data_IF_615339057795
#
_entry.id   IF_615339057795
#
_cell.length_a   1.000
_cell.length_b   1.000
_cell.length_c   1.000
_cell.angle_alpha   90.00
_cell.angle_beta   90.00
_cell.angle_gamma   90.00
#
_symmetry.space_group_name_H-M   'P 1'
#
loop_
_entity.id
_entity.type
_entity.pdbx_description
1 polymer ?
#
# COMPACT_ATOMS: atom_id res chain seq x y z
N UNK A 1 37.35 -10.06 -49.20
CA UNK A 1 35.66 -9.69 -48.39
C UNK A 1 36.14 -10.43 -47.10
N UNK A 2 36.49 -8.99 -46.06
CA UNK A 2 36.40 -9.74 -44.44
C UNK A 2 34.99 -9.41 -43.95
N UNK A 3 34.10 -10.50 -43.84
CA UNK A 3 33.21 -10.60 -42.57
C UNK A 3 33.42 -9.99 -40.70
N UNK A 4 32.99 -9.39 -40.60
CA UNK A 4 33.00 -8.61 -39.49
C UNK A 4 31.87 -8.92 -38.72
N UNK A 5 32.01 -10.22 -37.75
CA UNK A 5 31.34 -11.14 -36.85
C UNK A 5 30.72 -9.83 -35.74
N UNK A 6 29.55 -9.27 -35.59
CA UNK A 6 29.71 -8.96 -34.93
C UNK A 6 28.67 -9.63 -33.53
N UNK A 7 29.36 -10.01 -32.88
CA UNK A 7 28.60 -10.67 -31.48
C UNK A 7 28.11 -9.98 -30.82
N UNK A 8 26.62 -9.95 -30.78
CA UNK A 8 25.95 -9.16 -29.25
C UNK A 8 26.35 -9.93 -28.07
N UNK A 9 26.83 -9.95 -27.15
CA UNK A 9 26.79 -10.05 -25.42
C UNK A 9 25.68 -9.00 -25.41
N UNK A 10 24.94 -10.47 -24.75
CA UNK A 10 23.67 -10.20 -23.92
C UNK A 10 24.28 -10.11 -22.79
N UNK A 11 24.25 -8.71 -22.06
CA UNK A 11 25.48 -8.60 -20.83
C UNK A 11 23.76 -8.44 -19.73
N UNK A 12 23.58 -9.79 -19.41
CA UNK A 12 22.88 -10.16 -18.25
C UNK A 12 23.33 -9.24 -17.10
N UNK A 13 22.91 -8.80 -16.69
CA UNK A 13 22.83 -7.88 -15.17
C UNK A 13 23.09 -8.61 -14.31
N UNK A 14 24.16 -8.67 -13.64
CA UNK A 14 24.36 -9.98 -12.90
C UNK A 14 23.89 -8.71 -11.78
N UNK A 15 23.09 -8.40 -10.90
CA UNK A 15 23.04 -7.39 -9.31
C UNK A 15 24.10 -8.91 -8.24
N UNK A 16 25.09 -7.96 -8.17
CA UNK A 16 25.48 -8.72 -6.66
C UNK A 16 24.55 -9.04 -5.65
N UNK A 17 24.51 -9.83 -5.16
CA UNK A 17 23.85 -10.02 -3.91
C UNK A 17 24.15 -9.11 -2.87
N UNK A 18 23.81 -7.73 -2.78
CA UNK A 18 24.06 -7.19 -1.84
C UNK A 18 23.64 -7.32 -0.27
N UNK A 19 23.76 -7.58 0.49
CA UNK A 19 23.66 -8.05 1.72
C UNK A 19 22.62 -7.10 2.15
N UNK A 20 21.36 -7.52 2.28
CA UNK A 20 20.25 -6.69 2.36
C UNK A 20 20.32 -6.69 4.02
N UNK A 21 20.88 -5.47 4.56
CA UNK A 21 20.83 -5.38 6.04
C UNK A 21 19.64 -4.26 6.96
N UNK A 22 18.51 -5.16 6.48
CA UNK A 22 16.99 -5.32 6.70
C UNK A 22 16.86 -6.28 8.31
N UNK A 23 16.43 -5.90 9.38
CA UNK A 23 16.03 -6.83 10.42
C UNK A 23 14.78 -7.70 10.09
N UNK A 24 13.61 -6.84 9.42
CA UNK A 24 12.28 -7.85 8.70
C UNK A 24 12.50 -7.25 7.34
N UNK A 25 11.84 -7.74 6.58
CA UNK A 25 11.31 -7.16 5.61
C UNK A 25 10.12 -7.85 4.61
N UNK A 26 9.04 -7.56 3.79
CA UNK A 26 8.71 -8.20 3.15
C UNK A 26 8.43 -7.31 1.65
N UNK A 27 8.17 -8.12 0.54
CA UNK A 27 7.75 -7.63 -0.82
C UNK A 27 6.10 -8.61 -0.68
N UNK A 28 5.48 -7.45 -1.15
CA UNK A 28 4.23 -8.61 -1.59
C UNK A 28 3.32 -7.96 -2.79
N UNK A 29 2.95 -8.40 -3.55
CA UNK A 29 2.14 -8.15 -4.56
C UNK A 29 0.36 -7.56 -4.18
N UNK A 30 0.18 -6.11 -4.25
CA UNK A 30 -1.28 -5.98 -3.98
C UNK A 30 -2.16 -6.13 -4.48
N UNK A 31 -2.71 -6.96 -5.33
CA UNK A 31 -3.42 -7.43 -5.81
C UNK A 31 -4.00 -9.04 -4.89
N UNK A 32 -3.34 -9.80 -5.24
CA UNK A 32 -3.05 -11.07 -4.59
C UNK A 32 -2.88 -11.21 -2.85
N UNK A 33 -1.97 -10.53 -2.58
CA UNK A 33 -1.40 -10.35 -1.55
C UNK A 33 -0.49 -11.23 -1.04
N UNK A 34 0.39 -11.83 -2.39
CA UNK A 34 1.41 -12.72 -2.30
C UNK A 34 2.42 -12.23 -1.83
N UNK A 35 2.87 -12.57 -1.61
CA UNK A 35 4.44 -12.52 -0.83
C UNK A 35 5.77 -12.75 -2.12
N UNK A 36 6.42 -12.22 -2.21
CA UNK A 36 7.14 -12.41 -3.49
C UNK A 36 8.73 -13.06 -2.35
N UNK A 37 8.72 -11.93 -2.05
CA UNK A 37 10.25 -12.48 -0.92
C UNK A 37 10.12 -11.95 0.49
N UNK A 38 11.03 -12.18 1.48
CA UNK A 38 10.42 -11.68 2.60
C UNK A 38 12.06 -12.40 3.60
N UNK A 39 12.19 -11.58 4.87
CA UNK A 39 12.67 -11.85 5.80
C UNK A 39 12.42 -11.11 7.02
N UNK A 40 12.45 -13.05 7.75
CA UNK A 40 11.72 -12.60 9.85
C UNK A 40 10.66 -11.75 9.27
N UNK A 41 9.50 -11.92 8.33
CA UNK A 41 8.56 -11.25 8.26
C UNK A 41 7.40 -11.09 9.19
N UNK A 42 7.49 -12.39 10.22
CA UNK A 42 6.49 -12.11 11.21
C UNK A 42 7.00 -11.83 12.52
N UNK A 43 8.26 -11.30 12.72
CA UNK A 43 9.36 -10.76 14.10
C UNK A 43 8.56 -9.49 14.53
N UNK A 44 7.59 -9.44 15.41
CA UNK A 44 7.68 -8.79 16.36
C UNK A 44 8.36 -7.60 16.69
N UNK A 45 8.07 -5.88 15.98
CA UNK A 45 8.68 -4.92 16.70
C UNK A 45 8.25 -3.61 16.95
N UNK A 46 8.71 -2.65 17.05
CA UNK A 46 8.30 -1.59 17.22
C UNK A 46 8.09 -1.10 15.87
N UNK A 47 6.98 -0.24 15.33
CA UNK A 47 6.69 0.00 14.11
C UNK A 47 6.97 1.59 13.61
N UNK A 48 7.19 2.48 15.11
CA UNK A 48 7.05 3.99 14.66
C UNK A 48 5.59 4.94 13.89
N UNK A 49 5.98 5.40 13.18
CA UNK A 49 4.92 6.41 12.80
C UNK A 49 4.36 5.86 11.47
N UNK A 50 5.03 4.78 10.70
CA UNK A 50 4.42 4.09 10.21
C UNK A 50 2.84 3.06 10.66
N UNK A 51 2.24 3.38 11.50
CA UNK A 51 0.90 3.10 12.39
C UNK A 51 0.50 4.32 11.95
N UNK A 52 0.79 5.69 11.68
CA UNK A 52 -0.38 6.33 11.04
C UNK A 52 -0.93 6.12 10.34
N UNK A 53 -0.59 5.16 9.14
CA UNK A 53 -1.69 4.38 8.21
C UNK A 53 -3.25 4.10 8.19
N UNK A 54 -2.90 3.27 9.75
CA UNK A 54 -3.94 3.26 10.48
C UNK A 54 -4.92 4.25 11.09
N UNK A 55 -4.47 5.06 11.25
CA UNK A 55 -4.93 6.02 12.01
C UNK A 55 -5.65 7.48 11.28
N UNK A 56 -5.57 7.28 9.21
CA UNK A 56 -5.20 7.60 8.07
C UNK A 56 -6.73 6.88 7.44
N UNK A 57 -6.46 5.58 7.46
CA UNK A 57 -7.89 5.01 7.01
C UNK A 57 -9.14 4.83 7.92
N UNK A 58 -8.59 4.81 9.35
CA UNK A 58 -9.82 5.13 9.96
C UNK A 58 -10.26 6.00 10.16
N UNK A 59 -10.36 7.26 9.84
CA UNK A 59 -10.70 9.02 9.48
C UNK A 59 -11.17 8.81 8.39
N UNK A 60 -10.28 8.14 6.93
CA UNK A 60 -10.96 8.44 5.52
C UNK A 60 -12.86 7.34 6.02
N UNK A 61 -12.77 6.49 6.76
CA UNK A 61 -13.54 5.22 6.80
C UNK A 61 -14.91 5.82 7.54
N UNK A 62 -14.66 6.37 8.94
CA UNK A 62 -15.41 6.52 9.83
C UNK A 62 -16.20 7.86 10.07
N UNK A 63 -15.65 8.97 9.07
CA UNK A 63 -16.07 10.07 9.24
C UNK A 63 -16.41 10.77 7.77
N UNK A 64 -17.08 12.48 8.07
CA UNK A 64 -17.23 13.50 7.22
C UNK A 64 -15.77 14.00 7.13
N UNK A 65 -15.17 13.64 6.14
CA UNK A 65 -13.94 14.43 5.98
C UNK A 65 -13.64 15.74 5.76
N UNK A 66 -14.69 16.40 5.58
CA UNK A 66 -14.91 18.27 5.14
C UNK A 66 -15.57 18.63 6.41
N UNK A 67 -15.76 17.95 7.43
CA UNK A 67 -16.36 18.29 9.09
C UNK A 67 -15.60 19.17 9.69
N UNK A 68 -15.39 20.52 9.62
CA UNK A 68 -14.68 21.09 10.53
C UNK A 68 -14.82 20.97 12.16
N UNK A 69 -13.46 20.86 12.64
CA UNK A 69 -13.18 20.52 14.07
C UNK A 69 -12.33 21.24 14.69
N UNK A 70 -12.41 21.59 16.16
CA UNK A 70 -11.63 22.63 16.20
C UNK A 70 -10.17 21.92 17.83
N UNK A 71 -9.39 22.44 17.53
CA UNK A 71 -8.13 21.95 18.16
C UNK A 71 -8.61 22.19 19.55
N UNK A 72 -8.15 21.22 20.31
CA UNK A 72 -8.43 21.42 21.49
C UNK A 72 -6.98 20.97 22.62
N UNK A 73 -6.91 20.91 23.80
CA UNK A 73 -6.26 19.90 24.27
C UNK A 73 -5.44 19.20 24.16
N UNK A 74 -6.35 18.01 23.45
CA UNK A 74 -5.04 16.80 22.70
C UNK A 74 -4.08 16.55 22.38
N UNK A 75 -3.87 17.98 21.57
CA UNK A 75 -2.32 18.11 20.93
C UNK A 75 -1.32 18.38 21.85
N UNK A 76 -1.41 18.78 23.63
CA UNK A 76 -0.58 19.22 24.07
C UNK A 76 -0.03 17.64 24.73
N UNK A 77 -0.29 16.62 24.45
CA UNK A 77 0.89 15.45 24.76
C UNK A 77 1.06 15.09 23.32
N UNK A 78 1.35 15.52 22.10
CA UNK A 78 1.95 15.58 20.67
C UNK A 78 3.10 15.77 21.01
N UNK A 79 3.88 14.77 21.08
CA UNK A 79 5.32 14.84 21.02
C UNK A 79 6.16 14.94 19.67
N UNK A 80 7.35 15.43 19.49
CA UNK A 80 8.15 14.92 18.15
C UNK A 80 7.65 15.51 16.82
N UNK A 81 7.64 14.78 15.77
CA UNK A 81 7.00 15.57 14.79
C UNK A 81 5.83 15.97 14.30
N UNK A 82 5.48 17.42 14.57
CA UNK A 82 4.50 18.14 14.46
C UNK A 82 4.00 18.90 13.33
N UNK A 83 2.75 19.24 13.26
CA UNK A 83 2.39 20.53 12.36
C UNK A 83 2.79 22.04 12.85
N UNK A 84 2.37 22.24 14.30
CA UNK A 84 2.75 22.94 15.13
C UNK A 84 1.22 23.84 15.10
N UNK A 85 -0.19 22.38 15.28
CA UNK A 85 -1.32 23.40 15.15
C UNK A 85 -1.82 23.95 16.19
N UNK A 86 -2.47 24.82 16.17
CA UNK A 86 -2.63 25.83 17.66
C UNK A 86 -4.18 25.66 18.14
N UNK A 87 -4.21 25.37 19.80
CA UNK A 87 -5.20 25.40 19.94
C UNK A 87 -6.63 26.72 19.62
N UNK A 88 -7.73 26.11 19.31
CA UNK A 88 -8.64 27.21 19.15
C UNK A 88 -8.68 27.01 17.41
N UNK A 89 -7.76 26.44 16.75
CA UNK A 89 -7.53 26.52 14.97
C UNK A 89 -9.02 25.40 15.14
N UNK A 90 -9.95 25.77 14.04
CA UNK A 90 -10.82 25.13 13.38
C UNK A 90 -10.08 24.61 11.59
N UNK A 91 -10.24 23.26 11.51
CA UNK A 91 -9.88 22.70 10.58
C UNK A 91 -10.48 21.44 10.28
N UNK A 92 -10.39 21.47 8.85
CA UNK A 92 -11.37 19.72 8.40
C UNK A 92 -10.30 19.05 8.79
N UNK A 93 -11.20 17.67 9.06
CA UNK A 93 -10.23 16.06 9.02
C UNK A 93 -9.56 15.57 7.97
N UNK A 94 -10.09 16.27 6.78
CA UNK A 94 -9.48 15.64 5.49
C UNK A 94 -7.77 16.52 5.71
N UNK A 95 -7.69 17.78 6.54
CA UNK A 95 -6.57 18.94 5.86
C UNK A 95 -5.55 18.25 7.28
N UNK A 96 -6.09 17.68 8.24
CA UNK A 96 -5.32 16.87 9.64
C UNK A 96 -4.85 15.38 8.98
N UNK A 97 -5.85 14.60 7.60
CA UNK A 97 -5.29 13.19 7.40
C UNK A 97 -4.00 13.83 6.42
N UNK A 98 -4.04 14.90 5.69
CA UNK A 98 -2.81 15.32 4.98
C UNK A 98 -1.88 15.45 5.67
N UNK A 99 -1.61 15.94 6.44
CA UNK A 99 -0.55 16.66 7.55
C UNK A 99 -0.28 15.66 8.19
N UNK A 100 -0.98 14.81 8.60
CA UNK A 100 -0.59 13.28 9.42
C UNK A 100 0.24 12.34 8.24
N UNK A 101 0.11 12.55 7.03
CA UNK A 101 0.62 11.86 5.97
C UNK A 101 1.70 11.74 5.38
N UNK A 102 1.84 12.97 5.02
CA UNK A 102 2.58 13.79 4.09
C UNK A 102 3.79 14.44 5.86
N UNK A 103 3.57 14.95 6.67
CA UNK A 103 4.37 15.83 7.44
C UNK A 103 4.73 14.66 8.56
N UNK A 104 3.66 13.51 8.86
CA UNK A 104 4.00 12.59 9.95
C UNK A 104 3.32 13.52 11.56
N UNK A 105 2.08 14.61 11.27
CA UNK A 105 1.88 15.15 12.27
C UNK A 105 1.58 14.23 13.39
N UNK A 106 2.34 14.56 14.74
CA UNK A 106 1.44 13.78 16.01
C UNK A 106 0.33 14.33 16.42
N UNK A 107 0.60 16.09 16.67
CA UNK A 107 -0.93 16.46 16.79
C UNK A 107 -1.95 16.26 15.92
N UNK A 108 -1.94 16.41 14.56
CA UNK A 108 -2.86 15.91 14.01
C UNK A 108 -3.20 14.37 14.22
N UNK A 109 -2.33 13.44 14.42
CA UNK A 109 -3.15 12.15 14.71
C UNK A 109 -3.99 12.13 16.24
N UNK A 110 -3.93 13.24 17.49
CA UNK A 110 -4.08 13.39 18.60
C UNK A 110 -5.55 14.34 18.49
N UNK A 111 -5.34 15.16 17.08
CA UNK A 111 -6.49 15.63 16.79
C UNK A 111 -8.17 14.61 16.21
N UNK A 112 -7.36 13.90 15.35
CA UNK A 112 -7.71 12.72 14.39
C UNK A 112 -8.88 12.05 15.54
N UNK A 113 -7.79 11.29 16.56
CA UNK A 113 -8.13 10.43 17.58
C UNK A 113 -9.57 10.84 18.39
N UNK A 114 -9.14 11.98 18.96
CA UNK A 114 -10.05 12.53 20.09
C UNK A 114 -11.41 13.18 18.53
N UNK A 115 -11.32 13.58 17.73
CA UNK A 115 -12.55 14.40 17.08
C UNK A 115 -13.62 12.77 16.48
N UNK A 116 -12.85 11.63 16.10
CA UNK A 116 -13.49 10.70 15.53
C UNK A 116 -13.65 9.35 16.58
N UNK A 117 -12.96 9.15 17.75
CA UNK A 117 -12.67 8.08 18.86
C UNK A 117 -13.67 8.55 20.13
N UNK A 118 -13.61 9.97 20.01
CA UNK A 118 -14.39 10.77 21.50
C UNK A 118 -12.92 11.00 22.60
N UNK A 119 -12.46 9.66 22.37
CA UNK A 119 -10.86 9.39 23.11
C UNK A 119 -9.90 8.74 22.53
N UNK A 120 -8.80 9.35 23.16
CA UNK A 120 -7.53 8.67 22.15
C UNK A 120 -7.55 6.96 22.50
N UNK A 121 -8.12 6.88 23.85
CA UNK A 121 -8.62 5.08 24.01
C UNK A 121 -9.60 4.41 23.30
N UNK A 122 -10.66 5.24 22.80
CA UNK A 122 -11.73 4.69 22.41
C UNK A 122 -10.96 4.51 21.06
N UNK A 123 -10.34 5.70 20.49
CA UNK A 123 -9.26 5.39 18.94
C UNK A 123 -8.57 4.46 19.11
N UNK A 124 -7.48 4.30 19.48
CA UNK A 124 -7.18 2.99 19.80
C UNK A 124 -7.59 1.55 19.77
N UNK A 125 -8.51 1.54 20.29
CA UNK A 125 -10.00 0.27 20.35
C UNK A 125 -9.98 0.15 19.18
N UNK A 126 -10.55 1.19 17.93
CA UNK A 126 -10.39 0.72 16.86
C UNK A 126 -9.62 0.82 15.92
N UNK A 127 -8.65 1.35 16.07
CA UNK A 127 -7.08 0.38 15.26
C UNK A 127 -7.03 -0.96 15.24
N UNK A 128 -7.52 -1.45 16.83
CA UNK A 128 -7.06 -2.88 17.56
C UNK A 128 -8.25 -3.70 16.57
N UNK A 129 -9.25 -3.39 16.27
CA UNK A 129 -10.42 -3.63 15.72
C UNK A 129 -10.20 -3.63 14.20
N UNK A 130 -9.91 -2.90 14.19
CA UNK A 130 -9.21 -2.62 12.20
C UNK A 130 -8.53 -3.73 12.27
N UNK A 131 -7.23 -3.60 12.86
CA UNK A 131 -6.27 -4.39 12.56
C UNK A 131 -6.76 -5.88 12.57
N UNK A 132 -7.66 -6.21 13.71
CA UNK A 132 -8.27 -7.87 13.88
C UNK A 132 -9.01 -8.08 12.23
N UNK A 133 -9.84 -7.09 11.92
CA UNK A 133 -10.81 -7.33 10.37
C UNK A 133 -9.72 -7.22 9.09
N UNK A 134 -8.90 -6.56 9.41
CA UNK A 134 -7.82 -6.66 8.12
C UNK A 134 -6.75 -8.05 8.27
N UNK A 135 -7.07 -8.87 9.26
CA UNK A 135 -5.94 -10.14 9.33
C UNK A 135 -4.57 -9.81 10.09
N UNK A 136 -4.31 -8.77 10.90
CA UNK A 136 -3.23 -8.49 11.49
C UNK A 136 -2.43 -8.75 12.28
N UNK A 137 -2.46 -10.14 12.88
CA UNK A 137 -2.87 -11.01 14.09
C UNK A 137 -1.24 -11.01 14.52
N UNK A 138 -0.41 -10.13 14.45
CA UNK A 138 0.97 -10.04 15.38
C UNK A 138 0.92 -8.31 15.54
N UNK A 139 -0.32 -7.60 15.47
CA UNK A 139 -0.09 -5.80 15.76
C UNK A 139 -1.19 -5.88 16.66
N UNK A 140 -0.35 -4.74 17.67
CA UNK A 140 -1.00 -4.05 18.76
C UNK A 140 -0.94 -2.64 18.60
N UNK A 141 -1.85 -1.48 18.54
CA UNK A 141 -1.98 -0.37 18.80
C UNK A 141 -1.91 0.15 20.52
N UNK A 142 -1.10 1.17 20.80
CA UNK A 142 -1.32 1.74 21.98
C UNK A 142 -1.32 3.13 21.73
N UNK A 143 -1.29 3.54 20.37
CA UNK A 143 -1.55 5.49 20.39
C UNK A 143 -1.66 5.57 18.75
N UNK A 144 -1.94 6.70 18.32
CA UNK A 144 -2.50 6.96 17.19
C UNK A 144 -1.37 7.14 16.43
N UNK A 145 -0.10 8.28 17.21
CA UNK A 145 0.67 8.41 16.42
C UNK A 145 2.23 7.66 15.89
N UNK A 146 2.27 6.21 16.56
CA UNK A 146 3.24 5.25 16.94
C UNK A 146 4.23 6.12 17.53
N UNK A 147 4.52 6.86 18.17
CA UNK A 147 5.38 7.46 19.35
C UNK A 147 5.61 6.47 20.21
N UNK A 148 6.48 5.98 20.67
CA UNK A 148 7.02 5.01 21.83
C UNK A 148 6.93 6.01 23.51
N UNK A 149 5.86 5.95 23.82
CA UNK A 149 6.12 6.37 25.06
C UNK A 149 6.44 5.29 26.09
N UNK A 150 7.09 5.10 26.98
CA UNK A 150 7.35 4.82 28.35
C UNK A 150 7.10 2.85 28.25
N UNK A 151 8.27 2.98 27.01
CA UNK A 151 8.49 1.26 26.55
C UNK A 151 7.11 0.90 25.78
N UNK A 152 6.12 1.71 25.92
CA UNK A 152 4.64 1.30 25.10
C UNK A 152 4.57 1.73 23.86
N UNK A 153 5.19 1.12 22.77
CA UNK A 153 4.89 1.75 21.20
C UNK A 153 4.30 0.87 20.88
N UNK A 154 3.27 1.25 19.56
CA UNK A 154 2.81 0.14 18.56
C UNK A 154 3.99 -0.67 18.32
N UNK A 155 3.26 -2.06 18.39
CA UNK A 155 4.08 -3.43 17.83
C UNK A 155 3.01 -3.87 16.54
N UNK A 156 4.33 -4.43 15.67
CA UNK A 156 3.63 -4.96 14.20
C UNK A 156 4.66 -5.71 13.50
N UNK A 157 4.29 -6.48 12.23
CA UNK A 157 5.54 -7.56 11.84
C UNK A 157 5.28 -6.42 10.65
N UNK A 158 6.43 -6.61 9.85
CA UNK A 158 6.44 -6.25 8.10
C UNK A 158 5.32 -6.91 7.31
N UNK A 159 5.10 -8.17 7.51
CA UNK A 159 3.66 -8.52 7.08
C UNK A 159 3.01 -8.19 7.59
N UNK A 160 2.37 -7.68 8.76
CA UNK A 160 0.77 -7.07 8.89
C UNK A 160 0.80 -5.63 8.89
N UNK A 161 2.11 -4.99 8.56
CA UNK A 161 2.56 -3.63 8.29
C UNK A 161 1.76 -3.65 6.49
N UNK A 162 2.20 -4.74 5.78
CA UNK A 162 1.96 -4.72 4.03
C UNK A 162 0.60 -5.24 4.16
N UNK A 163 -0.12 -6.40 4.85
CA UNK A 163 -1.54 -6.16 4.97
C UNK A 163 -2.40 -4.93 5.17
N UNK A 164 -1.69 -4.03 5.81
CA UNK A 164 -2.10 -2.82 6.54
C UNK A 164 -2.06 -1.45 5.03
N UNK A 165 -0.87 -1.97 4.55
CA UNK A 165 -1.00 -0.89 3.28
C UNK A 165 -1.62 -1.13 2.21
N UNK A 166 -1.76 -2.70 1.91
CA UNK A 166 -2.79 -3.04 0.43
C UNK A 166 -3.90 -3.13 1.13
N UNK A 167 -4.68 -3.33 2.10
CA UNK A 167 -6.08 -2.50 2.77
C UNK A 167 -6.33 -0.93 2.59
N UNK A 168 -5.18 0.07 3.08
CA UNK A 168 -5.18 0.99 2.97
C UNK A 168 -5.11 1.81 1.45
N UNK A 169 -4.10 1.25 0.76
CA UNK A 169 -3.95 0.99 -0.93
C UNK A 169 -5.19 0.62 -1.89
N UNK A 170 -6.26 0.15 -1.41
CA UNK A 170 -7.60 -0.63 -1.61
C UNK A 170 -8.23 0.88 -1.62
N UNK A 171 -8.48 1.89 -1.08
CA UNK A 171 -8.93 3.36 -0.82
C UNK A 171 -8.72 4.21 -1.96
N UNK A 172 -9.36 5.17 -2.81
CA UNK A 172 -9.11 5.93 -3.75
C UNK A 172 -8.80 6.90 -3.23
N UNK A 173 -9.36 7.62 -1.97
CA UNK A 173 -8.54 8.63 -1.36
C UNK A 173 -8.18 8.51 -0.73
N UNK A 174 -7.66 7.63 0.27
CA UNK A 174 -6.42 6.85 0.75
C UNK A 174 -4.96 7.24 0.01
N UNK A 175 -4.99 6.49 -1.21
CA UNK A 175 -4.29 6.37 -2.08
C UNK A 175 -3.77 7.92 -2.64
N UNK A 176 -5.03 8.63 -3.52
CA UNK A 176 -5.11 9.88 -3.62
C UNK A 176 -3.63 10.81 -2.52
N UNK A 177 -3.99 10.95 -1.25
CA UNK A 177 -3.40 11.84 0.26
C UNK A 177 -2.24 11.35 -0.06
N UNK A 178 -1.99 9.39 0.02
CA UNK A 178 -1.25 9.37 0.14
C UNK A 178 0.39 8.94 -0.66
N UNK A 179 -0.46 9.38 -1.97
CA UNK A 179 0.90 9.65 -3.12
C UNK A 179 0.76 10.83 -3.19
N UNK A 180 0.27 11.93 -2.28
CA UNK A 180 0.63 13.75 -2.87
C UNK A 180 1.93 13.86 -2.69
N UNK A 181 2.36 14.54 -3.03
CA UNK A 181 4.21 15.01 -2.88
C UNK A 181 3.75 16.06 -2.32
N UNK A 182 2.91 17.43 -2.55
CA UNK A 182 3.21 18.53 -1.44
C UNK A 182 1.72 19.17 -1.53
N UNK A 183 1.34 19.97 -0.42
CA UNK A 183 -0.52 20.10 -0.57
C UNK A 183 0.00 21.22 -0.09
N UNK A 184 -0.63 22.40 -0.44
CA UNK A 184 -1.54 23.76 0.13
C UNK A 184 -2.03 23.76 1.18
N UNK A 185 -1.94 23.88 2.28
CA UNK A 185 -2.42 23.58 3.78
C UNK A 185 -3.37 24.43 3.90
N UNK A 186 -4.66 24.98 4.00
CA UNK A 186 -5.13 25.92 4.41
C UNK A 186 -4.91 26.83 6.04
N UNK A 187 -4.40 25.83 6.85
CA UNK A 187 -3.74 25.86 8.15
C UNK A 187 -2.46 26.57 8.16
N UNK A 188 -1.92 26.37 7.43
CA UNK A 188 -0.51 26.23 7.89
C UNK A 188 0.67 26.04 6.98
N UNK A 189 0.77 27.07 5.47
CA UNK A 189 1.41 26.96 4.17
C UNK A 189 1.63 25.56 3.78
N UNK A 190 2.61 25.10 2.62
CA UNK A 190 2.87 23.92 2.16
C UNK A 190 3.62 23.30 2.53
N UNK A 191 2.90 21.88 2.40
CA UNK A 191 3.23 20.38 3.16
C UNK A 191 4.11 20.43 2.14
N UNK A 192 5.40 19.39 2.34
CA UNK A 192 6.18 18.48 1.30
C UNK A 192 6.16 17.09 1.77
N UNK A 193 6.00 16.18 1.14
CA UNK A 193 5.83 14.95 1.75
C UNK A 193 7.10 14.17 1.90
N UNK A 194 7.28 13.56 3.39
CA UNK A 194 8.78 12.80 3.73
C UNK A 194 9.16 11.92 3.22
N UNK A 195 8.45 11.22 2.27
CA UNK A 195 8.62 10.23 1.89
C UNK A 195 9.66 10.11 0.35
N UNK A 196 10.56 9.92 0.15
CA UNK A 196 12.11 10.31 -0.78
C UNK A 196 11.82 9.49 -2.08
N UNK A 197 10.80 8.34 -1.80
CA UNK A 197 10.63 7.71 -3.30
C UNK A 197 9.80 8.68 -4.23
N UNK A 198 8.46 8.99 -3.43
CA UNK A 198 7.38 9.60 -3.72
C UNK A 198 8.13 10.95 -4.65
N UNK A 199 9.26 11.86 -4.72
CA UNK A 199 10.16 12.65 -5.26
C UNK A 199 11.06 11.76 -6.57
N UNK A 200 11.50 10.72 -6.26
CA UNK A 200 12.81 10.65 -6.69
C UNK A 200 13.12 9.24 -7.44
N UNK A 201 11.30 8.84 -7.33
CA UNK A 201 11.40 7.52 -8.08
C UNK A 201 10.26 7.66 -8.70
N UNK A 202 10.15 7.53 -9.86
CA UNK A 202 8.49 7.52 -11.29
C UNK A 202 7.67 6.47 -10.62
N UNK A 203 7.88 5.09 -10.01
CA UNK A 203 7.12 4.50 -10.27
C UNK A 203 6.17 4.37 -8.44
N UNK A 204 6.84 5.07 -7.75
CA UNK A 204 6.27 5.19 -6.41
C UNK A 204 4.92 6.20 -6.59
N UNK A 205 3.92 5.44 -5.66
CA UNK A 205 2.17 5.72 -5.97
C UNK A 205 2.28 6.13 -4.01
N UNK A 206 2.66 6.02 -3.27
CA UNK A 206 2.80 6.10 -1.86
C UNK A 206 3.65 5.40 -1.28
N UNK A 207 3.45 6.19 0.57
CA UNK A 207 4.23 4.82 1.57
C UNK A 207 4.62 5.90 3.24
N UNK A 208 4.53 5.35 3.57
CA UNK A 208 5.05 6.20 5.34
C UNK A 208 6.35 5.93 5.78
N UNK A 209 6.88 6.86 6.04
CA UNK A 209 8.34 6.92 7.01
C UNK A 209 7.73 6.79 8.28
N UNK A 210 9.01 6.27 9.26
CA UNK A 210 8.71 6.13 10.40
C UNK A 210 10.28 5.84 11.44
N UNK A 211 10.52 6.27 12.76
CA UNK A 211 11.70 6.69 12.97
C UNK A 211 11.26 6.57 14.68
N UNK A 212 12.06 5.94 15.70
CA UNK A 212 11.96 6.50 17.25
C UNK A 212 13.30 5.61 16.89
N UNK A 213 13.81 5.89 18.76
CA UNK A 213 15.03 5.16 19.07
C UNK A 213 15.01 3.94 18.93
N UNK A 214 13.90 2.48 19.48
CA UNK A 214 13.36 2.09 19.73
C UNK A 214 13.51 0.93 17.99
N UNK A 215 12.56 1.68 17.19
CA UNK A 215 11.77 0.95 16.10
C UNK A 215 12.88 1.08 14.99
N UNK A 216 14.08 1.93 15.28
CA UNK A 216 15.02 2.67 14.34
C UNK A 216 14.26 3.06 13.12
N UNK A 217 14.62 2.99 12.05
CA UNK A 217 14.10 3.38 10.40
C UNK A 217 13.04 2.36 10.17
N UNK A 218 12.00 2.64 9.91
CA UNK A 218 10.97 2.07 9.43
C UNK A 218 10.11 2.68 8.27
N UNK A 219 10.30 1.59 7.39
CA UNK A 219 9.43 2.44 5.64
C UNK A 219 8.56 1.50 4.89
N UNK A 220 7.46 1.92 5.06
CA UNK A 220 6.26 1.13 3.85
C UNK A 220 6.25 2.37 2.35
N UNK A 221 6.53 1.35 1.43
CA UNK A 221 6.41 2.06 0.08
C UNK A 221 5.44 0.96 -0.92
N UNK A 222 4.16 1.58 -1.44
CA UNK A 222 4.07 1.20 -2.57
C UNK A 222 4.53 1.90 -4.06
N UNK A 223 4.53 0.97 -4.97
CA UNK A 223 4.74 1.38 -6.06
C UNK A 223 4.06 0.75 -7.43
N UNK A 224 3.89 1.21 -8.19
CA UNK A 224 3.37 0.93 -9.50
C UNK A 224 3.90 0.92 -10.82
N UNK A 225 4.15 -0.40 -11.54
CA UNK A 225 5.03 -0.16 -12.99
C UNK A 225 3.84 -0.98 -13.68
N UNK A 226 3.54 -0.41 -14.92
CA UNK A 226 2.41 -1.01 -16.36
C UNK A 226 0.83 -0.84 -14.55
N UNK A 227 0.65 -2.92 -15.12
CA UNK A 227 -0.47 -3.35 -14.03
C UNK A 227 -0.07 -3.95 -12.53
N UNK A 228 1.21 -4.29 -12.85
CA UNK A 228 2.25 -4.48 -11.31
C UNK A 228 1.96 -3.61 -10.24
N UNK A 229 1.33 -3.73 -9.27
CA UNK A 229 1.60 -3.07 -8.06
C UNK A 229 2.42 -3.37 -6.68
N UNK A 230 3.24 -3.33 -6.02
CA UNK A 230 4.04 -3.94 -5.00
C UNK A 230 4.44 -3.21 -4.20
N UNK A 231 4.30 -3.88 -2.87
CA UNK A 231 4.25 -2.95 -1.34
C UNK A 231 5.31 -3.68 -1.26
N UNK A 232 6.64 -2.51 -0.01
CA UNK A 232 7.73 -3.10 0.56
C UNK A 232 7.40 -2.40 2.22
N UNK A 233 8.09 -3.67 2.62
CA UNK A 233 7.59 -3.08 4.32
C UNK A 233 9.43 -3.34 4.59
N UNK A 234 9.91 -2.62 5.45
CA UNK A 234 11.10 -2.86 5.89
C UNK A 234 11.08 -1.81 7.34
N UNK A 235 12.08 -2.72 8.56
CA UNK A 235 12.04 -2.42 9.75
C UNK A 235 13.59 -3.09 10.58
N UNK A 236 13.54 -1.88 11.22
CA UNK A 236 15.31 -1.29 11.40
C UNK A 236 16.20 -1.69 10.26
N UNK A 237 16.18 -1.34 9.02
CA UNK A 237 16.97 -0.51 7.70
C UNK A 237 17.65 0.65 7.84
N UNK A 238 19.05 0.65 7.87
CA UNK A 238 19.36 1.87 7.29
C UNK A 238 19.34 2.36 6.17
N UNK A 239 19.45 1.42 4.99
CA UNK A 239 19.17 2.11 3.51
C UNK A 239 17.61 1.80 2.82
N UNK A 240 16.71 1.94 3.75
CA UNK A 240 15.70 1.78 3.74
C UNK A 240 14.30 2.23 2.43
N UNK A 241 15.08 3.26 1.86
CA UNK A 241 14.66 3.94 0.98
C UNK A 241 15.36 3.41 -0.94
N UNK A 242 16.90 2.81 -0.43
CA UNK A 242 17.64 2.62 -1.57
C UNK A 242 17.40 0.89 -1.88
N UNK A 243 16.82 0.12 -0.63
CA UNK A 243 16.49 -1.05 -0.84
C UNK A 243 15.17 -1.15 -1.08
N UNK A 244 14.27 -0.44 -1.07
CA UNK A 244 12.75 -0.52 -2.10
C UNK A 244 12.84 -0.15 -2.77
N UNK A 245 13.77 0.42 -3.91
CA UNK A 245 13.82 0.78 -5.22
C UNK A 245 14.48 -0.39 -5.81
N UNK A 246 15.84 -0.67 -4.93
CA UNK A 246 16.08 -2.12 -5.58
C UNK A 246 15.51 -3.41 -5.50
N UNK A 247 14.60 -3.54 -4.98
CA UNK A 247 13.48 -4.30 -4.71
C UNK A 247 12.60 -4.21 -5.36
N UNK A 248 12.02 -2.99 -6.15
CA UNK A 248 10.76 -2.51 -6.85
C UNK A 248 11.44 -3.41 -8.24
N UNK A 249 12.85 -2.77 -8.52
CA UNK A 249 12.98 -2.71 -9.88
C UNK A 249 13.49 -4.13 -10.51
N UNK A 250 14.26 -5.14 -9.29
CA UNK A 250 14.30 -6.46 -9.05
C UNK A 250 13.12 -7.32 -9.67
N UNK A 251 11.82 -6.79 -9.07
CA UNK A 251 10.41 -7.37 -9.05
C UNK A 251 9.81 -7.07 -9.96
N UNK A 252 9.75 -5.84 -11.06
CA UNK A 252 9.50 -5.17 -11.59
C UNK A 252 9.94 -5.83 -13.12
N UNK A 253 11.23 -6.40 -13.19
CA UNK A 253 12.05 -6.84 -14.20
C UNK A 253 11.36 -8.38 -14.23
N UNK A 254 11.03 -9.08 -13.25
CA UNK A 254 10.91 -10.61 -13.06
C UNK A 254 9.56 -10.65 -13.31
N UNK A 255 8.52 -10.02 -12.65
CA UNK A 255 7.08 -10.23 -12.78
C UNK A 255 6.17 -9.53 -13.58
N UNK A 256 5.35 -9.75 -13.96
CA UNK A 256 4.08 -8.99 -14.56
C UNK A 256 2.30 -9.64 -13.95
N UNK A 257 1.61 -8.45 -13.64
CA UNK A 257 0.17 -9.04 -13.78
C UNK A 257 -0.67 -8.71 -14.72
N UNK A 258 -1.01 -10.11 -15.47
CA UNK A 258 -1.97 -9.84 -16.11
C UNK A 258 -3.35 -9.97 -16.23
N UNK A 259 -4.03 -8.47 -16.41
CA UNK A 259 -5.54 -8.11 -15.96
C UNK A 259 -6.41 -8.96 -16.63
N UNK A 260 -7.64 -9.98 -16.38
CA UNK A 260 -8.25 -10.79 -16.55
C UNK A 260 -9.81 -9.59 -17.07
N UNK A 261 -10.16 -8.62 -15.87
CA UNK A 261 -11.26 -8.55 -15.37
C UNK A 261 -10.88 -6.96 -14.68
N UNK A 262 -11.30 -6.04 -15.10
CA UNK A 262 -11.08 -4.59 -13.90
C UNK A 262 -12.58 -4.73 -13.24
N UNK A 263 -12.41 -4.12 -12.05
CA UNK A 263 -13.07 -3.34 -10.70
C UNK A 263 -14.35 -2.66 -12.00
N UNK A 264 -15.74 -2.28 -12.32
CA UNK A 264 -16.21 -1.90 -13.44
C UNK A 264 -16.90 -2.83 -14.58
N UNK A 265 -16.80 -1.47 -15.44
CA UNK A 265 -17.93 -2.25 -16.53
C UNK A 265 -16.73 -2.95 -17.33
N UNK A 266 -16.89 -4.53 -18.18
CA UNK A 266 -16.22 -4.93 -18.99
C UNK A 266 -16.88 -5.92 -20.27
N UNK A 267 -16.30 -6.00 -21.16
CA UNK A 267 -16.84 -6.65 -22.49
C UNK A 267 -15.63 -7.38 -23.07
N UNK A 268 -16.09 -8.83 -22.80
CA UNK A 268 -15.87 -9.78 -23.23
C UNK A 268 -16.54 -10.81 -24.24
N UNK A 269 -16.20 -11.00 -24.84
CA UNK A 269 -17.00 -12.63 -25.85
C UNK A 269 -18.24 -12.02 -26.26
N UNK A 270 -18.50 -11.12 -26.56
CA UNK A 270 -19.64 -9.80 -27.30
C UNK A 270 -20.29 -10.00 -25.99
N UNK A 271 -20.26 -9.70 -24.96
CA UNK A 271 -21.17 -9.66 -23.51
C UNK A 271 -20.40 -8.22 -22.79
N UNK A 272 -21.74 -7.66 -22.24
CA UNK A 272 -21.21 -6.17 -21.77
C UNK A 272 -21.23 -6.67 -19.80
N UNK A 273 -20.55 -6.46 -18.99
CA UNK A 273 -20.81 -7.16 -17.59
C UNK A 273 -19.79 -6.07 -16.88
N UNK A 274 -20.57 -5.96 -15.58
CA UNK A 274 -20.63 -5.08 -14.10
C UNK A 274 -19.61 -6.57 -13.29
N UNK A 275 -18.25 -5.47 -12.96
CA UNK A 275 -17.35 -6.59 -12.41
C UNK A 275 -17.34 -5.80 -10.85
N UNK A 276 -17.54 -6.88 -9.52
CA UNK A 276 -17.67 -5.66 -8.51
C UNK A 276 -16.33 -5.63 -7.64
N UNK A 277 -15.01 -6.39 -8.32
CA UNK A 277 -13.74 -6.75 -8.35
C UNK A 277 -12.63 -6.97 -9.50
N UNK A 278 -11.43 -6.64 -9.23
CA UNK A 278 -10.53 -7.17 -10.68
C UNK A 278 -10.20 -8.21 -10.37
N UNK A 279 -10.02 -8.72 -11.54
CA UNK A 279 -9.27 -9.98 -11.44
C UNK A 279 -8.10 -10.43 -12.30
N UNK A 280 -6.92 -11.09 -12.06
CA UNK A 280 -5.53 -11.16 -12.64
C UNK A 280 -4.91 -11.69 -11.79
N UNK A 281 -3.79 -12.35 -12.64
CA UNK A 281 -2.62 -13.57 -13.20
C UNK A 281 -1.31 -12.65 -12.04
N UNK A 282 -1.08 -12.63 -11.22
CA UNK A 282 0.61 -12.38 -11.09
C UNK A 282 1.48 -13.44 -11.15
N UNK A 283 2.16 -13.15 -12.06
CA UNK A 283 3.50 -14.43 -13.13
C UNK A 283 4.69 -13.57 -13.17
N UNK A 284 5.50 -14.19 -13.43
CA UNK A 284 7.19 -14.28 -13.81
C UNK A 284 6.80 -13.92 -15.66
N UNK A 285 7.52 -13.47 -15.98
CA UNK A 285 7.29 -12.78 -17.28
C UNK A 285 8.28 -13.68 -18.41
N UNK A 286 9.12 -14.73 -17.68
CA UNK A 286 9.33 -15.56 -18.42
C UNK A 286 8.54 -17.07 -18.59
N UNK A 287 7.26 -16.78 -17.98
CA UNK A 287 5.93 -17.97 -18.34
C UNK A 287 5.23 -17.27 -19.26
N UNK A 288 5.37 -15.88 -19.27
CA UNK A 288 4.23 -15.37 -20.70
C UNK A 288 4.63 -15.47 -21.69
N UNK A 289 5.42 -15.91 -22.29
CA UNK A 289 5.68 -15.83 -23.88
C UNK A 289 4.96 -16.78 -24.56
N UNK A 290 4.11 -16.18 -25.52
CA UNK A 290 2.86 -17.04 -26.48
C UNK A 290 1.95 -18.11 -24.92
N UNK A 291 1.93 -16.68 -24.13
CA UNK A 291 0.74 -17.28 -23.22
C UNK A 291 -1.13 -16.36 -23.45
N UNK A 292 -1.91 -17.45 -23.26
CA UNK A 292 -3.16 -16.85 -23.74
C UNK A 292 -4.13 -16.70 -22.64
N UNK A 293 -5.01 -15.87 -23.03
CA UNK A 293 -6.45 -15.69 -21.68
C UNK A 293 -7.29 -16.63 -22.54
N UNK A 294 -8.16 -17.33 -21.56
CA UNK A 294 -8.97 -18.05 -21.81
C UNK A 294 -9.98 -17.84 -20.76
N UNK A 295 -11.45 -17.64 -22.06
CA UNK A 295 -12.84 -16.82 -21.03
C UNK A 295 -13.93 -17.84 -21.44
N UNK A 296 -14.25 -19.18 -20.33
CA UNK A 296 -15.57 -19.70 -20.54
C UNK A 296 -16.54 -19.10 -20.18
N UNK A 297 -17.50 -18.90 -20.96
CA UNK A 297 -18.94 -18.43 -19.77
C UNK A 297 -19.58 -19.85 -20.10
N UNK A 298 -20.59 -19.98 -18.65
CA UNK A 298 -21.28 -20.97 -18.60
C UNK A 298 -22.87 -20.07 -18.28
N UNK A 299 -23.21 -20.07 -19.84
CA UNK A 299 -24.75 -19.43 -19.26
C UNK A 299 -25.53 -19.41 -18.55
N UNK A 300 -26.07 -21.45 -18.08
CA UNK A 300 -27.28 -21.86 -17.17
C UNK A 300 -27.00 -20.53 -16.21
N UNK A 301 -25.81 -20.61 -15.48
CA UNK A 301 -25.29 -20.00 -14.17
C UNK A 301 -24.97 -18.69 -14.04
N UNK A 302 -24.60 -18.21 -15.19
CA UNK A 302 -24.02 -16.85 -15.38
C UNK A 302 -22.26 -16.96 -14.67
N UNK A 303 -21.60 -17.86 -14.99
CA UNK A 303 -20.15 -17.94 -14.54
C UNK A 303 -19.23 -17.96 -15.27
N UNK A 304 -18.47 -16.55 -15.19
CA UNK A 304 -17.53 -16.69 -15.84
C UNK A 304 -15.84 -17.24 -15.40
N UNK A 305 -15.44 -18.36 -15.80
CA UNK A 305 -14.27 -18.61 -15.63
C UNK A 305 -13.13 -18.36 -16.46
N UNK A 306 -11.98 -18.06 -15.91
CA UNK A 306 -10.56 -17.50 -16.28
C UNK A 306 -9.57 -18.18 -15.87
N UNK A 307 -8.99 -18.53 -17.52
CA UNK A 307 -7.33 -19.33 -17.57
C UNK A 307 -6.63 -18.63 -17.98
N UNK A 308 -5.69 -18.75 -17.86
CA UNK A 308 -4.15 -18.44 -18.26
C UNK A 308 -4.03 -19.92 -18.68
N UNK A 309 -3.43 -20.16 -20.01
CA UNK A 309 -3.08 -20.69 -20.91
C UNK A 309 -1.04 -20.46 -21.25
N UNK A 310 -0.53 -21.15 -20.57
CA UNK A 310 1.14 -21.41 -20.69
C UNK A 310 1.52 -22.00 -22.19
N UNK A 311 2.88 -21.74 -22.38
CA UNK A 311 3.34 -22.58 -23.88
C UNK A 311 3.49 -23.79 -23.89
N UNK A 312 3.64 -24.38 -22.66
CA UNK A 312 3.84 -25.53 -22.99
C UNK A 312 2.32 -26.47 -22.62
N UNK A 313 1.21 -25.83 -22.07
CA UNK A 313 -0.51 -25.85 -22.31
C UNK A 313 -0.71 -26.12 -21.41
N UNK A 314 0.00 -26.06 -20.17
CA UNK A 314 -0.96 -25.62 -19.02
C UNK A 314 -1.43 -24.72 -18.71
N UNK A 315 -2.81 -25.08 -18.49
CA UNK A 315 -3.88 -23.98 -17.55
C UNK A 315 -3.58 -23.78 -16.21
N UNK A 316 -4.14 -22.25 -16.07
CA UNK A 316 -3.82 -21.61 -14.56
C UNK A 316 -5.18 -21.18 -14.27
N UNK A 317 -6.27 -21.70 -13.57
CA UNK A 317 -7.20 -20.92 -13.27
C UNK A 317 -6.95 -19.84 -12.40
N UNK A 318 -7.40 -18.46 -13.02
CA UNK A 318 -7.23 -16.99 -12.39
C UNK A 318 -8.50 -16.99 -11.67
N UNK A 319 -9.50 -17.37 -12.00
CA UNK A 319 -10.61 -17.03 -10.53
C UNK A 319 -12.35 -17.52 -11.98
N UNK A 320 -13.26 -17.24 -10.91
CA UNK A 320 -14.08 -17.23 -11.32
C UNK A 320 -15.30 -15.97 -10.92
N UNK A 321 -15.77 -15.34 -11.72
CA UNK A 321 -16.70 -14.47 -11.33
C UNK A 321 -18.33 -14.66 -11.95
N UNK A 322 -19.43 -14.51 -11.02
CA UNK A 322 -20.80 -14.08 -11.21
C UNK A 322 -21.08 -12.90 -11.95
N UNK A 323 -21.69 -13.02 -13.26
CA UNK A 323 -21.75 -11.87 -14.04
C UNK A 323 -23.16 -11.58 -13.58
N UNK A 324 -23.62 -10.45 -12.93
CA UNK A 324 -24.93 -9.85 -12.05
C UNK A 324 -25.90 -9.17 -13.41
N UNK A 325 -25.54 -8.68 -14.36
CA UNK A 325 -26.23 -8.69 -15.68
C UNK A 325 -25.20 -8.89 -17.42
N UNK A 326 -25.99 -9.30 -17.92
CA UNK A 326 -25.09 -10.06 -19.30
C UNK A 326 -26.03 -9.50 -20.31
N UNK A 327 -26.13 -8.16 -21.08
CA UNK A 327 -26.05 -7.46 -22.05
C UNK A 327 -25.51 -8.18 -23.25
N UNK A 328 -26.09 -8.87 -24.31
CA UNK A 328 -25.43 -9.03 -25.98
C UNK A 328 -25.41 -7.91 -26.36
N UNK A 329 -23.43 -7.52 -26.64
CA UNK A 329 -24.08 -6.27 -27.57
C UNK A 329 -23.90 -6.88 -29.27
N UNK A 330 -24.79 -6.89 -29.87
CA UNK A 330 -25.11 -6.88 -30.91
C UNK A 330 -24.10 -6.21 -32.19
N UNK A 331 -23.40 -6.97 -32.79
CA UNK A 331 -22.16 -5.83 -33.61
C UNK A 331 -22.89 -5.03 -35.01
#
# INVERSE_FOLDING_TARGET
>A
FLMIFCAMFSTKSVYAEENIYARSYVVMEQNSGKIIESKECNLVRSVASVSKIMTAIIAIESSDLFKNVEIGDEIDQAIGSSLYLEKGTKVDIIELVYGLLLRSGNDAAMAIAKNIGGSVEEFVAMMNEKARLIGMKNTTFNNPSGLDMFDEGNLSTSYDLALMMRYAMSNDLFREINGTKSYKSLVKGTWHNKHKLLQNYEYAIGGKTGYTKKARRTLITSARKDNLELIVVTLDCGNDFSLHKQLFEKYFNDYAYITFLNKGMNYILNYEFFSNKSYGLFIKKDLIENGIKIYKLNSKNNILTMFFKLSDGTLIEVGRATLASVAVVNA
#
